data_IF_269573460687
#
_entry.id   IF_269573460687
#
_cell.length_a   1.000
_cell.length_b   1.000
_cell.length_c   1.000
_cell.angle_alpha   90.00
_cell.angle_beta   90.00
_cell.angle_gamma   90.00
#
_symmetry.space_group_name_H-M   'P 1'
#
loop_
_entity.id
_entity.type
_entity.pdbx_description
1 polymer ?
#
# COMPACT_ATOMS: atom_id res chain seq x y z
N UNK A 1 -42.68 13.91 -23.23
CA UNK A 1 -42.01 12.74 -23.12
C UNK A 1 -42.75 11.74 -21.62
N UNK A 2 -43.51 11.20 -21.55
CA UNK A 2 -43.89 10.60 -20.24
C UNK A 2 -42.71 9.75 -19.45
N UNK A 3 -42.79 10.40 -18.56
CA UNK A 3 -41.57 9.55 -17.32
C UNK A 3 -42.77 7.71 -17.07
N UNK A 4 -42.24 7.18 -17.74
CA UNK A 4 -42.88 5.89 -16.92
C UNK A 4 -41.80 5.46 -15.45
N UNK A 5 -42.57 6.02 -14.40
CA UNK A 5 -42.31 5.87 -13.35
C UNK A 5 -42.44 4.35 -13.12
N UNK A 6 -41.45 3.28 -12.70
CA UNK A 6 -41.23 2.20 -12.38
C UNK A 6 -42.20 2.04 -10.61
N UNK A 7 -43.59 1.60 -10.88
CA UNK A 7 -43.50 1.38 -9.35
C UNK A 7 -42.99 0.67 -8.69
N UNK A 8 -42.86 1.08 -7.35
CA UNK A 8 -42.10 0.24 -6.36
C UNK A 8 -42.85 -1.07 -5.75
N UNK A 9 -42.64 -2.14 -6.73
CA UNK A 9 -43.17 -3.06 -5.48
C UNK A 9 -41.76 -4.22 -5.84
N UNK A 10 -42.62 -5.79 -5.34
CA UNK A 10 -41.36 -6.66 -5.17
C UNK A 10 -40.35 -6.85 -6.47
N UNK A 11 -41.27 -6.46 -7.69
CA UNK A 11 -40.59 -7.09 -9.30
C UNK A 11 -39.17 -5.62 -9.22
N UNK A 12 -39.00 -4.73 -8.55
CA UNK A 12 -38.24 -3.77 -8.20
C UNK A 12 -36.90 -3.92 -7.49
N UNK A 13 -37.24 -5.36 -6.60
CA UNK A 13 -35.94 -5.71 -5.95
C UNK A 13 -35.27 -6.74 -6.53
N UNK A 14 -33.90 -6.67 -6.90
CA UNK A 14 -33.05 -7.28 -7.42
C UNK A 14 -31.56 -7.59 -6.39
N UNK A 15 -31.56 -8.94 -6.27
CA UNK A 15 -30.40 -9.58 -5.85
C UNK A 15 -29.16 -9.85 -6.75
N UNK A 16 -28.34 -9.05 -6.86
CA UNK A 16 -27.08 -9.01 -7.94
C UNK A 16 -26.13 -9.95 -7.71
N UNK A 17 -25.35 -11.30 -8.56
CA UNK A 17 -24.46 -11.62 -8.66
C UNK A 17 -23.06 -11.13 -7.96
N UNK A 18 -21.92 -11.48 -7.12
CA UNK A 18 -21.60 -10.69 -7.11
C UNK A 18 -20.14 -10.23 -7.71
N UNK A 19 -19.98 -10.59 -8.88
CA UNK A 19 -19.55 -9.82 -9.87
C UNK A 19 -20.02 -8.28 -10.64
N UNK A 20 -21.78 -8.94 -10.94
CA UNK A 20 -22.21 -8.11 -11.40
C UNK A 20 -22.83 -6.56 -10.14
N UNK A 21 -22.73 -7.09 -9.15
CA UNK A 21 -22.45 -5.94 -8.28
C UNK A 21 -21.33 -5.20 -7.98
N UNK A 22 -20.11 -5.53 -7.74
CA UNK A 22 -18.68 -4.99 -8.48
C UNK A 22 -18.81 -3.33 -9.86
N UNK A 23 -19.48 -4.49 -10.60
CA UNK A 23 -19.50 -4.03 -11.77
C UNK A 23 -20.67 -2.98 -11.64
N UNK A 24 -21.32 -2.53 -11.08
CA UNK A 24 -22.66 -1.44 -10.82
C UNK A 24 -22.29 -0.64 -9.97
N UNK A 25 -21.31 -0.65 -8.68
CA UNK A 25 -20.95 -0.42 -7.78
C UNK A 25 -19.10 -0.26 -7.73
N UNK A 26 -18.54 0.04 -8.97
CA UNK A 26 -17.10 -0.09 -8.58
C UNK A 26 -16.48 0.68 -7.41
N UNK A 27 -17.11 1.93 -7.70
CA UNK A 27 -16.59 2.77 -6.68
C UNK A 27 -16.20 2.45 -5.31
N UNK A 28 -17.15 1.53 -4.71
CA UNK A 28 -17.15 0.52 -3.67
C UNK A 28 -15.99 0.03 -3.41
N UNK A 29 -15.17 -0.62 -4.45
CA UNK A 29 -14.32 -1.64 -4.77
C UNK A 29 -12.61 -0.97 -5.13
N UNK A 30 -13.11 -0.01 -6.21
CA UNK A 30 -11.66 0.00 -6.74
C UNK A 30 -12.20 2.03 -6.40
N UNK A 31 -12.84 2.32 -6.12
CA UNK A 31 -12.30 3.85 -6.03
C UNK A 31 -12.90 4.46 -7.38
N UNK A 32 -12.53 5.93 -7.87
CA UNK A 32 -12.73 6.25 -9.13
C UNK A 32 -12.53 5.78 -10.34
N UNK A 33 -13.72 5.22 -11.53
CA UNK A 33 -13.40 4.76 -12.09
C UNK A 33 -12.71 5.77 -13.74
N UNK A 34 -11.93 6.17 -13.56
CA UNK A 34 -11.37 7.00 -14.54
C UNK A 34 -10.56 6.68 -15.59
N UNK A 35 -9.98 7.36 -16.53
CA UNK A 35 -9.25 6.85 -17.74
C UNK A 35 -7.84 6.74 -17.54
N UNK A 36 -7.36 6.90 -16.35
CA UNK A 36 -5.72 6.60 -16.01
C UNK A 36 -5.09 8.04 -15.94
N UNK A 37 -5.82 8.93 -16.10
CA UNK A 37 -4.91 10.28 -16.11
C UNK A 37 -4.89 10.69 -14.79
N UNK A 38 -5.11 9.87 -13.77
CA UNK A 38 -4.94 10.48 -12.48
C UNK A 38 -4.11 9.27 -11.54
N UNK A 39 -3.26 9.09 -10.72
CA UNK A 39 -2.97 7.70 -10.16
C UNK A 39 -4.00 7.61 -9.10
N UNK A 40 -5.03 8.14 -8.84
CA UNK A 40 -5.91 7.17 -7.98
C UNK A 40 -6.96 6.60 -8.90
N UNK A 41 -7.02 6.68 -9.96
CA UNK A 41 -7.85 6.25 -11.08
C UNK A 41 -7.81 4.39 -10.30
N UNK A 42 -8.91 3.77 -10.98
CA UNK A 42 -8.92 1.99 -10.37
C UNK A 42 -8.54 1.64 -11.15
N UNK A 43 -7.93 1.80 -12.16
CA UNK A 43 -7.12 0.89 -13.56
C UNK A 43 -5.70 0.59 -12.20
N UNK A 44 -5.30 1.49 -11.65
CA UNK A 44 -4.15 1.64 -10.82
C UNK A 44 -4.52 0.68 -9.19
N UNK A 45 -5.49 0.66 -9.13
CA UNK A 45 -6.12 -0.07 -7.67
C UNK A 45 -5.90 -1.25 -8.25
N UNK A 46 -6.41 -1.98 -9.90
CA UNK A 46 -6.72 -3.19 -9.85
C UNK A 46 -4.73 -3.77 -9.78
N UNK A 47 -3.98 -2.83 -10.14
CA UNK A 47 -2.81 -3.60 -10.20
C UNK A 47 -2.16 -3.67 -8.86
N UNK A 48 -2.76 -2.59 -8.16
CA UNK A 48 -2.14 -2.19 -6.48
C UNK A 48 -3.08 -3.80 -5.58
N UNK A 49 -4.09 -4.16 -5.99
CA UNK A 49 -4.51 -5.33 -5.55
C UNK A 49 -3.90 -6.91 -6.22
N UNK A 50 -3.00 -7.02 -7.24
CA UNK A 50 -2.87 -7.86 -7.26
C UNK A 50 -1.13 -8.07 -6.57
N UNK A 51 -0.37 -6.95 -7.09
CA UNK A 51 0.63 -6.71 -6.39
C UNK A 51 0.98 -6.68 -5.02
N UNK A 52 -0.38 -6.10 -3.85
CA UNK A 52 -0.67 -6.28 -2.65
C UNK A 52 -0.37 -7.72 -2.24
N UNK A 53 -0.88 -8.70 -2.78
CA UNK A 53 -1.28 -10.03 -2.83
C UNK A 53 0.59 -10.61 -2.82
N UNK A 54 1.21 -10.16 -3.44
CA UNK A 54 2.14 -10.96 -4.22
C UNK A 54 3.26 -10.54 -2.99
N UNK A 55 3.35 -9.21 -2.36
CA UNK A 55 4.01 -8.39 -1.35
C UNK A 55 3.41 -9.12 0.09
N UNK A 56 2.47 -9.35 0.22
CA UNK A 56 2.10 -10.26 1.38
C UNK A 56 2.79 -11.56 1.41
N UNK A 57 2.87 -12.64 0.40
CA UNK A 57 3.69 -13.52 0.27
C UNK A 57 5.18 -13.38 0.69
N UNK A 58 5.68 -11.74 0.43
CA UNK A 58 6.92 -11.79 0.49
C UNK A 58 7.49 -11.42 1.95
N UNK A 59 6.26 -10.70 2.61
CA UNK A 59 6.42 -10.27 4.05
C UNK A 59 5.97 -11.18 5.21
N UNK A 60 5.47 -12.55 4.56
CA UNK A 60 5.61 -13.71 5.10
C UNK A 60 6.99 -14.81 4.95
N UNK A 61 8.00 -14.38 4.29
CA UNK A 61 9.60 -14.71 4.00
C UNK A 61 9.23 -15.63 2.79
N UNK A 62 7.87 -15.89 2.33
CA UNK A 62 8.22 -16.24 0.86
C UNK A 62 8.49 -15.22 -0.61
N UNK A 63 9.59 -16.32 -0.84
CA UNK A 63 9.61 -15.08 -2.69
C UNK A 63 10.26 -13.30 -2.34
N UNK A 64 11.29 -13.65 -3.35
CA UNK A 64 12.28 -12.30 -3.37
C UNK A 64 11.97 -11.19 -4.81
N UNK A 65 11.12 -11.65 -5.98
CA UNK A 65 11.27 -11.31 -6.62
C UNK A 65 9.74 -11.20 -7.10
N UNK A 66 9.03 -10.26 -7.81
CA UNK A 66 7.69 -9.97 -8.61
C UNK A 66 8.19 -9.40 -9.72
N UNK A 67 7.25 -9.67 -11.05
CA UNK A 67 7.52 -9.03 -12.13
C UNK A 67 6.38 -8.84 -12.56
N UNK A 68 6.02 -7.17 -12.76
CA UNK A 68 5.33 -6.60 -13.58
C UNK A 68 5.26 -6.34 -14.65
N UNK A 69 4.51 -6.62 -15.74
CA UNK A 69 4.75 -6.25 -17.55
C UNK A 69 3.19 -5.71 -17.92
N UNK A 70 3.59 -4.62 -18.87
CA UNK A 70 2.15 -3.57 -19.28
C UNK A 70 2.35 -3.43 -20.63
N UNK A 71 1.87 -4.20 -21.25
CA UNK A 71 2.06 -4.51 -22.78
C UNK A 71 0.34 -3.65 -23.40
N UNK A 72 0.46 -2.74 -23.86
CA UNK A 72 -0.56 -1.87 -23.85
C UNK A 72 -1.79 -1.69 -22.86
N UNK A 73 -3.00 -2.18 -22.76
CA UNK A 73 -3.96 -2.34 -21.59
C UNK A 73 -4.54 -3.89 -21.02
N UNK A 74 -3.02 -4.25 -21.15
CA UNK A 74 -2.79 -5.89 -20.50
C UNK A 74 -1.47 -6.07 -19.49
N UNK A 75 -1.95 -6.10 -18.30
CA UNK A 75 -1.47 -6.03 -17.07
C UNK A 75 -0.77 -7.60 -16.97
N UNK A 76 0.23 -8.04 -16.60
CA UNK A 76 0.79 -9.29 -16.48
C UNK A 76 1.57 -9.30 -14.76
N UNK A 77 1.56 -10.16 -14.04
CA UNK A 77 2.10 -10.01 -12.61
C UNK A 77 2.45 -11.31 -12.19
N UNK A 78 3.67 -11.31 -11.97
CA UNK A 78 4.46 -12.86 -11.38
C UNK A 78 5.24 -12.89 -10.19
N UNK A 79 4.31 -13.70 -9.60
CA UNK A 79 5.45 -13.48 -7.65
C UNK A 79 6.25 -14.77 -7.92
N UNK A 80 7.25 -14.80 -6.49
CA UNK A 80 7.70 -16.60 -6.42
C UNK A 80 7.31 -16.82 -5.43
N UNK A 81 6.29 -16.40 -4.50
CA UNK A 81 5.90 -17.35 -3.25
C UNK A 81 5.50 -18.29 -2.83
N UNK A 82 4.32 -18.79 -2.36
CA UNK A 82 4.08 -20.21 -2.23
C UNK A 82 3.12 -20.57 -3.35
N UNK A 83 2.49 -20.08 -3.39
CA UNK A 83 1.34 -19.98 -4.58
C UNK A 83 0.06 -20.42 -3.69
N UNK A 84 -1.39 -20.11 -4.37
CA UNK A 84 -2.34 -20.53 -3.84
C UNK A 84 -2.37 -22.20 -3.82
N UNK A 85 -3.09 -22.36 -2.75
CA UNK A 85 -3.53 -24.06 -2.99
C UNK A 85 -4.32 -24.40 -4.28
N UNK A 86 -3.71 -25.03 -4.87
CA UNK A 86 -4.49 -25.60 -6.12
C UNK A 86 -5.78 -25.69 -6.26
N UNK A 87 -6.37 -25.85 -5.11
CA UNK A 87 -7.84 -26.29 -5.30
C UNK A 87 -8.63 -25.13 -5.18
N UNK A 88 -8.23 -23.89 -4.42
CA UNK A 88 -8.71 -22.75 -4.04
C UNK A 88 -8.44 -21.63 -4.93
N UNK A 89 -7.78 -22.08 -6.22
CA UNK A 89 -7.46 -21.04 -6.92
C UNK A 89 -8.76 -20.73 -7.99
N UNK A 90 -9.74 -20.96 -7.61
CA UNK A 90 -11.08 -20.68 -8.95
C UNK A 90 -11.68 -19.68 -7.77
N UNK A 91 -11.92 -20.38 -6.47
CA UNK A 91 -12.34 -19.56 -5.50
C UNK A 91 -12.04 -18.48 -5.21
N UNK A 92 -10.71 -18.14 -4.86
CA UNK A 92 -9.80 -17.36 -4.13
C UNK A 92 -10.14 -16.11 -5.44
N UNK A 93 -10.12 -16.21 -7.04
CA UNK A 93 -10.23 -15.43 -7.74
C UNK A 93 -12.21 -15.41 -7.61
N UNK A 94 -13.03 -15.14 -7.76
CA UNK A 94 -14.46 -15.68 -7.86
C UNK A 94 -15.58 -15.95 -6.79
N UNK A 95 -15.10 -15.92 -5.48
CA UNK A 95 -16.05 -16.22 -3.99
C UNK A 95 -15.36 -15.06 -3.80
N UNK A 96 -16.86 -14.00 -3.26
CA UNK A 96 -16.19 -12.92 -1.96
C UNK A 96 -16.15 -13.78 -0.34
N UNK A 97 -15.59 -13.19 0.23
CA UNK A 97 -15.15 -13.51 1.20
C UNK A 97 -14.39 -15.26 1.47
N UNK A 98 -13.48 -15.29 0.23
CA UNK A 98 -12.78 -16.71 0.28
C UNK A 98 -11.09 -15.87 0.15
N UNK A 99 -10.47 -16.61 1.01
CA UNK A 99 -8.93 -16.25 1.21
C UNK A 99 -7.55 -16.23 2.27
N UNK A 100 -6.95 -17.02 2.26
CA UNK A 100 -6.23 -17.26 3.11
C UNK A 100 -6.28 -16.24 4.57
N UNK A 101 -6.15 -14.80 3.59
CA UNK A 101 -5.97 -14.00 5.09
C UNK A 101 -6.94 -13.96 6.11
N UNK A 102 -8.07 -14.79 6.10
CA UNK A 102 -8.91 -14.73 7.08
C UNK A 102 -8.39 -15.22 8.40
N UNK A 103 -6.84 -16.40 8.17
CA UNK A 103 -6.51 -17.02 9.51
C UNK A 103 -4.98 -16.27 9.95
N UNK A 104 -5.36 -15.51 10.71
CA UNK A 104 -4.09 -14.22 11.30
C UNK A 104 -3.32 -15.27 12.07
N UNK A 105 -2.75 -16.02 11.70
CA UNK A 105 -2.10 -17.14 11.85
C UNK A 105 -1.19 -17.07 10.73
N UNK A 106 -1.52 -17.45 9.43
CA UNK A 106 -0.90 -17.37 8.27
C UNK A 106 -0.24 -16.11 8.10
N UNK A 107 -1.31 -15.16 7.50
CA UNK A 107 -1.30 -13.69 7.60
C UNK A 107 -1.37 -13.00 8.28
N UNK A 108 -0.61 -12.54 9.67
CA UNK A 108 -0.65 -11.34 10.90
C UNK A 108 -0.70 -9.87 10.25
N UNK A 109 -0.13 -9.46 9.50
CA UNK A 109 0.05 -8.26 9.26
C UNK A 109 -0.29 -7.98 7.34
N UNK A 110 -0.85 -8.40 6.92
CA UNK A 110 -1.26 -8.44 5.57
C UNK A 110 -2.16 -7.45 4.95
N UNK A 111 -2.19 -6.69 4.23
CA UNK A 111 -2.96 -5.29 3.37
C UNK A 111 -4.49 -5.98 2.79
N UNK A 112 -4.63 -7.15 2.51
CA UNK A 112 -6.34 -7.80 1.78
C UNK A 112 -6.64 -8.60 2.48
N UNK A 113 -7.22 -7.92 3.82
CA UNK A 113 -7.59 -8.50 4.69
C UNK A 113 -9.22 -8.95 4.65
N UNK A 114 -10.00 -8.12 3.71
CA UNK A 114 -11.29 -8.44 3.22
C UNK A 114 -11.68 -9.31 1.76
N UNK A 115 -10.75 -10.10 1.74
CA UNK A 115 -10.72 -11.15 0.93
C UNK A 115 -11.56 -10.55 -0.69
N UNK A 116 -11.41 -9.17 -1.28
CA UNK A 116 -12.12 -8.69 -2.19
C UNK A 116 -11.50 -8.32 -3.26
N UNK A 117 -10.09 -7.76 -3.35
CA UNK A 117 -8.98 -7.24 -4.20
C UNK A 117 -9.30 -7.94 -5.21
N UNK A 118 -9.07 -9.38 -5.36
CA UNK A 118 -8.50 -10.19 -6.39
C UNK A 118 -10.15 -10.40 -7.16
N UNK A 119 -10.83 -10.16 -6.44
CA UNK A 119 -12.50 -10.18 -7.22
C UNK A 119 -12.83 -9.09 -7.83
N UNK A 120 -12.29 -8.03 -7.02
CA UNK A 120 -12.34 -7.01 -8.07
C UNK A 120 -12.08 -6.86 -8.98
N UNK A 121 -10.66 -6.93 -8.97
CA UNK A 121 -9.98 -7.16 -10.55
C UNK A 121 -10.47 -8.22 -11.27
N UNK A 122 -11.14 -8.92 -11.33
CA UNK A 122 -11.76 -10.21 -11.97
C UNK A 122 -13.02 -9.95 -12.79
N UNK A 123 -14.08 -9.17 -12.00
CA UNK A 123 -15.10 -8.60 -11.78
C UNK A 123 -14.78 -7.59 -12.90
N UNK A 124 -13.95 -6.64 -13.10
CA UNK A 124 -13.68 -5.49 -13.48
C UNK A 124 -13.07 -5.93 -14.64
N UNK A 125 -12.86 -7.06 -15.28
CA UNK A 125 -11.91 -7.18 -16.55
C UNK A 125 -12.72 -7.75 -17.46
N UNK A 126 -12.11 -7.56 -18.85
CA UNK A 126 -12.29 -8.44 -19.68
C UNK A 126 -11.98 -9.47 -20.47
N UNK A 127 -10.89 -9.85 -19.69
CA UNK A 127 -10.16 -10.64 -19.54
C UNK A 127 -8.90 -10.74 -18.31
N UNK A 128 -9.67 -12.12 -17.46
CA UNK A 128 -8.69 -12.20 -16.87
C UNK A 128 -8.18 -14.25 -16.24
N UNK A 129 -7.01 -13.93 -16.10
CA UNK A 129 -6.27 -15.34 -16.00
C UNK A 129 -5.89 -15.06 -14.73
N UNK A 130 -5.25 -16.42 -14.02
CA UNK A 130 -4.68 -16.58 -12.76
C UNK A 130 -4.12 -18.24 -13.18
N UNK A 131 -3.08 -18.37 -12.32
CA UNK A 131 -2.34 -19.69 -12.21
C UNK A 131 -1.21 -19.93 -11.21
N UNK A 132 -1.67 -20.61 -10.06
CA UNK A 132 -0.61 -20.99 -9.47
C UNK A 132 0.00 -22.05 -9.36
N UNK A 133 1.23 -22.07 -9.16
CA UNK A 133 2.05 -22.72 -8.72
C UNK A 133 2.96 -23.29 -7.65
N UNK A 134 2.44 -25.28 -7.88
CA UNK A 134 3.01 -25.60 -6.28
C UNK A 134 4.03 -26.48 -6.81
N UNK A 135 4.79 -27.17 -6.21
CA UNK A 135 5.27 -28.73 -6.22
C UNK A 135 5.68 -29.13 -7.27
N UNK A 136 5.58 -28.35 -8.77
CA UNK A 136 6.10 -28.79 -10.05
C UNK A 136 4.24 -28.87 -10.80
N UNK A 137 3.25 -28.69 -10.39
CA UNK A 137 2.03 -28.83 -10.45
C UNK A 137 1.22 -27.24 -10.73
N UNK A 138 0.81 -26.95 -11.39
CA UNK A 138 -0.28 -25.88 -11.68
C UNK A 138 -1.95 -26.20 -11.80
N UNK A 139 -2.39 -25.17 -11.20
CA UNK A 139 -4.04 -24.82 -11.45
C UNK A 139 -3.93 -23.15 -12.09
N UNK A 140 -4.81 -23.52 -13.38
CA UNK A 140 -5.09 -22.36 -14.27
C UNK A 140 -6.82 -22.07 -14.00
N UNK A 141 -7.05 -21.02 -14.34
CA UNK A 141 -8.64 -20.35 -14.40
C UNK A 141 -8.25 -19.08 -15.29
N UNK A 142 -9.42 -19.26 -16.32
CA UNK A 142 -9.74 -17.85 -16.88
C UNK A 142 -11.16 -17.51 -17.13
N UNK A 143 -11.09 -16.04 -17.23
CA UNK A 143 -12.75 -15.60 -16.32
C UNK A 143 -12.99 -14.56 -17.85
N UNK A 144 -14.44 -14.11 -17.73
CA UNK A 144 -14.59 -12.69 -18.27
C UNK A 144 -15.58 -12.02 -17.85
N UNK A 145 -15.51 -10.91 -17.09
CA UNK A 145 -15.89 -10.06 -16.28
C UNK A 145 -17.11 -10.83 -14.81
N UNK A 146 -15.82 -11.86 -14.26
CA UNK A 146 -15.69 -12.70 -13.36
C UNK A 146 -16.65 -13.86 -13.15
N UNK A 147 -17.19 -14.29 -14.51
CA UNK A 147 -17.51 -15.73 -15.18
C UNK A 147 -16.27 -16.25 -15.54
N UNK A 148 -16.24 -17.53 -14.71
CA UNK A 148 -15.23 -18.60 -15.45
C UNK A 148 -15.74 -19.23 -16.94
N UNK A 149 -14.68 -19.23 -17.63
CA UNK A 149 -14.63 -19.59 -18.71
C UNK A 149 -13.83 -20.68 -19.03
N UNK A 150 -13.15 -20.57 -18.50
CA UNK A 150 -12.15 -21.92 -18.88
C UNK A 150 -11.10 -22.44 -17.51
N UNK A 151 -10.96 -23.78 -17.04
CA UNK A 151 -9.78 -23.98 -16.05
C UNK A 151 -9.19 -25.45 -16.25
N UNK A 152 -8.07 -25.21 -15.53
CA UNK A 152 -7.04 -26.87 -15.79
C UNK A 152 -5.95 -26.98 -15.04
N UNK A 153 -5.75 -28.10 -15.16
CA UNK A 153 -3.97 -28.11 -14.68
C UNK A 153 -2.86 -28.41 -15.58
N UNK A 154 -1.68 -27.99 -14.91
CA UNK A 154 -1.00 -28.65 -15.53
C UNK A 154 0.14 -29.39 -14.92
N UNK A 155 0.46 -30.39 -15.55
CA UNK A 155 1.75 -31.36 -14.42
C UNK A 155 3.13 -31.63 -15.47
N UNK A 156 4.31 -31.44 -14.17
CA UNK A 156 5.53 -31.52 -14.35
C UNK A 156 5.93 -29.82 -15.24
N UNK A 157 5.25 -28.75 -14.53
CA UNK A 157 5.69 -27.46 -15.11
C UNK A 157 6.90 -27.07 -15.20
N UNK A 158 7.62 -27.13 -14.07
CA UNK A 158 8.91 -27.19 -14.73
C UNK A 158 9.25 -25.56 -13.65
N UNK A 159 7.80 -25.07 -13.60
CA UNK A 159 7.99 -23.49 -12.82
C UNK A 159 8.16 -23.72 -11.10
N UNK A 160 8.36 -22.95 -11.44
CA UNK A 160 8.91 -21.94 -9.60
C UNK A 160 7.29 -21.86 -9.04
N UNK A 161 7.36 -22.11 -7.60
CA UNK A 161 5.98 -21.87 -6.94
C UNK A 161 6.09 -20.45 -6.78
N UNK A 162 4.65 -20.14 -6.92
CA UNK A 162 4.13 -18.67 -6.92
C UNK A 162 2.85 -18.56 -8.07
N UNK A 163 2.33 -17.18 -7.66
CA UNK A 163 1.41 -16.72 -8.80
C UNK A 163 1.52 -16.36 -9.71
N UNK A 164 0.77 -16.30 -10.89
CA UNK A 164 0.65 -15.53 -12.60
C UNK A 164 -0.86 -15.03 -11.94
N UNK A 165 -0.82 -13.96 -12.79
CA UNK A 165 -2.08 -13.31 -13.17
C UNK A 165 -1.97 -12.14 -14.19
N UNK A 166 -3.06 -12.33 -15.09
CA UNK A 166 -2.73 -11.47 -16.40
C UNK A 166 -4.27 -11.19 -16.48
N UNK A 167 -4.49 -9.67 -17.12
CA UNK A 167 -5.29 -9.11 -16.97
C UNK A 167 -5.56 -7.97 -18.30
N UNK A 168 -6.50 -7.92 -18.67
CA UNK A 168 -7.26 -6.78 -19.32
C UNK A 168 -8.53 -6.18 -18.91
N UNK A 169 -8.34 -4.74 -18.31
CA UNK A 169 -9.82 -3.95 -17.83
C UNK A 169 -10.64 -3.80 -18.75
N UNK A 170 -11.70 -4.26 -18.37
CA UNK A 170 -13.12 -3.89 -19.33
C UNK A 170 -13.38 -2.21 -19.52
N UNK A 171 -13.30 -1.80 -20.89
CA UNK A 171 -13.75 -0.86 -21.33
C UNK A 171 -14.92 -0.40 -20.79
N UNK A 172 -16.03 -0.71 -20.44
CA UNK A 172 -17.07 -0.65 -20.10
C UNK A 172 -17.57 -0.42 -18.90
N UNK A 173 -16.67 -0.27 -18.07
CA UNK A 173 -16.14 0.06 -16.73
C UNK A 173 -15.24 0.85 -16.20
N UNK A 174 -14.11 1.20 -17.71
CA UNK A 174 -13.01 2.35 -17.56
C UNK A 174 -13.24 2.87 -19.03
N UNK A 175 -14.12 3.63 -19.47
CA UNK A 175 -14.32 3.93 -20.62
C UNK A 175 -12.53 4.77 -21.24
N UNK A 176 -12.06 3.97 -22.63
CA UNK A 176 -11.35 5.04 -22.89
C UNK A 176 -9.96 4.73 -22.46
N UNK A 177 -9.66 4.04 -21.17
CA UNK A 177 -9.00 4.16 -20.15
C UNK A 177 -7.22 3.69 -20.76
N UNK A 178 -6.12 4.42 -20.34
CA UNK A 178 -4.47 3.95 -20.97
C UNK A 178 -3.79 4.28 -19.55
N UNK A 179 -2.74 2.92 -19.51
CA UNK A 179 -1.88 3.43 -18.21
C UNK A 179 -0.96 4.29 -18.79
N UNK A 180 -0.87 5.26 -17.31
CA UNK A 180 0.37 5.87 -17.52
C UNK A 180 1.95 5.69 -16.99
N UNK A 181 2.58 5.05 -17.82
CA UNK A 181 3.83 4.14 -16.64
C UNK A 181 4.62 5.01 -15.92
N UNK A 182 4.96 6.02 -16.09
CA UNK A 182 5.13 7.04 -14.66
C UNK A 182 4.40 6.62 -13.56
N UNK A 183 3.05 6.91 -13.27
CA UNK A 183 2.72 6.28 -12.24
C UNK A 183 2.97 5.01 -11.56
N UNK A 184 2.94 4.08 -12.81
CA UNK A 184 3.16 2.71 -12.52
C UNK A 184 4.58 2.20 -11.48
N UNK A 185 5.39 3.12 -11.95
CA UNK A 185 6.90 3.29 -11.86
C UNK A 185 6.85 3.63 -10.74
N UNK A 186 6.18 5.48 -10.13
CA UNK A 186 6.05 5.43 -8.63
C UNK A 186 6.31 4.57 -7.84
N UNK A 187 4.77 3.89 -8.60
CA UNK A 187 4.41 3.28 -7.39
C UNK A 187 5.29 1.48 -7.18
N UNK A 188 5.97 1.67 -7.83
CA UNK A 188 6.55 0.25 -7.74
C UNK A 188 8.11 0.93 -7.09
N UNK A 189 8.27 1.55 -7.12
CA UNK A 189 9.83 2.51 -6.06
C UNK A 189 8.79 2.84 -4.71
N UNK A 190 7.66 2.92 -4.80
CA UNK A 190 7.46 3.30 -3.28
C UNK A 190 6.91 1.63 -2.92
N UNK A 191 6.80 0.58 -3.37
CA UNK A 191 6.95 -0.69 -3.14
C UNK A 191 8.24 -1.33 -2.57
N UNK A 192 9.16 -0.55 -3.44
CA UNK A 192 10.66 -1.19 -3.39
C UNK A 192 11.31 -0.60 -1.98
N UNK A 193 10.93 0.70 -1.76
CA UNK A 193 11.24 1.47 -0.71
C UNK A 193 10.32 1.02 0.50
N UNK A 194 9.36 0.14 0.76
CA UNK A 194 8.66 -0.43 2.06
C UNK A 194 8.84 -1.61 2.34
N UNK A 195 9.40 -1.88 1.25
CA UNK A 195 9.81 -4.02 1.44
C UNK A 195 11.53 -4.24 1.11
N UNK A 196 12.09 -3.64 1.83
CA UNK A 196 13.70 -3.80 1.61
C UNK A 196 14.09 -5.54 1.30
N UNK A 197 14.88 -5.51 0.33
CA UNK A 197 15.38 -6.70 -0.15
C UNK A 197 14.47 -7.46 -1.83
N UNK A 198 13.23 -6.90 -1.37
CA UNK A 198 12.18 -7.36 -2.39
C UNK A 198 12.64 -6.44 -4.05
N UNK A 199 12.88 -7.58 -5.13
CA UNK A 199 13.00 -7.29 -6.46
C UNK A 199 12.02 -7.30 -7.12
N UNK A 200 11.62 -5.78 -7.22
CA UNK A 200 10.67 -5.24 -8.11
C UNK A 200 11.14 -5.31 -9.88
N UNK A 201 10.68 -6.35 -10.54
CA UNK A 201 11.19 -5.72 -12.07
C UNK A 201 9.37 -5.26 -12.70
N UNK A 202 9.54 -4.20 -13.41
CA UNK A 202 8.69 -3.43 -14.28
C UNK A 202 9.31 -3.42 -15.43
N UNK A 203 8.56 -3.86 -16.59
CA UNK A 203 8.74 -3.65 -18.03
C UNK A 203 10.31 -3.97 -17.81
N UNK A 204 10.77 -4.88 -17.47
CA UNK A 204 12.44 -5.47 -17.25
C UNK A 204 13.21 -4.76 -16.61
N UNK A 205 12.82 -3.79 -16.05
CA UNK A 205 13.75 -2.48 -15.15
C UNK A 205 13.85 -3.32 -13.65
N UNK A 206 14.82 -3.16 -13.23
CA UNK A 206 14.31 -3.59 -11.36
C UNK A 206 14.46 -2.51 -10.82
N UNK A 207 13.79 -2.83 -9.96
CA UNK A 207 13.46 -1.76 -8.56
C UNK A 207 13.62 -2.22 -7.09
N UNK A 208 14.49 -1.76 -6.56
CA UNK A 208 15.31 -2.47 -5.29
C UNK A 208 16.04 -1.10 -4.32
N UNK A 209 15.17 -1.56 -3.05
CA UNK A 209 15.68 -0.60 -2.11
C UNK A 209 16.69 -1.31 -0.85
N UNK A 210 18.18 -0.62 -0.58
CA UNK A 210 18.86 -1.14 0.55
C UNK A 210 18.37 -0.29 1.59
N UNK A 211 17.64 0.71 2.00
CA UNK A 211 17.71 1.80 3.23
C UNK A 211 16.34 1.82 3.43
N UNK A 212 15.20 1.25 3.16
CA UNK A 212 14.19 1.57 2.81
C UNK A 212 13.75 2.99 2.55
N UNK A 213 12.73 3.37 3.63
CA UNK A 213 12.71 4.81 4.19
C UNK A 213 13.26 5.95 3.61
N UNK A 214 14.60 5.39 3.94
CA UNK A 214 15.80 6.69 3.98
C UNK A 214 16.19 6.85 1.95
N UNK A 215 16.09 5.74 1.60
CA UNK A 215 15.87 6.28 0.55
C UNK A 215 15.22 6.61 -0.28
N UNK A 216 13.79 6.29 0.00
CA UNK A 216 12.62 7.46 -0.50
C UNK A 216 12.97 8.53 0.25
N UNK A 217 13.08 8.72 0.94
CA UNK A 217 12.78 10.45 1.93
C UNK A 217 14.36 11.08 0.87
N UNK A 218 15.53 10.55 0.91
CA UNK A 218 16.75 10.91 -0.32
C UNK A 218 16.44 11.34 -1.76
N UNK A 219 15.82 10.47 -2.21
CA UNK A 219 15.29 10.39 -3.97
C UNK A 219 14.46 11.32 -4.10
N UNK A 220 13.52 11.74 -2.93
CA UNK A 220 12.32 12.72 -3.40
C UNK A 220 12.46 14.20 -2.40
N UNK A 221 13.69 14.17 -2.00
CA UNK A 221 13.81 15.82 -1.50
C UNK A 221 14.00 16.80 -2.55
N UNK A 222 13.41 17.88 -2.80
CA UNK A 222 13.31 18.84 -3.10
C UNK A 222 14.04 19.86 -2.99
N UNK A 223 14.99 20.17 -1.82
CA UNK A 223 15.63 20.96 -1.40
C UNK A 223 17.13 20.24 -0.76
N UNK A 224 18.06 21.17 -0.19
CA UNK A 224 18.69 21.12 0.93
C UNK A 224 18.71 21.01 1.83
N UNK A 225 18.70 19.63 3.11
CA UNK A 225 18.63 19.65 4.27
C UNK A 225 19.90 20.18 4.69
N UNK A 226 18.89 20.77 6.19
CA UNK A 226 19.90 21.28 7.15
C UNK A 226 20.94 20.31 7.80
N UNK A 227 20.55 19.15 8.10
CA UNK A 227 21.36 18.03 8.31
C UNK A 227 21.17 16.47 8.01
N UNK A 228 21.87 15.73 8.16
CA UNK A 228 21.88 14.72 7.53
C UNK A 228 20.57 13.54 7.77
N UNK A 229 19.71 13.14 7.29
CA UNK A 229 18.36 12.34 7.72
C UNK A 229 18.75 11.83 8.92
N UNK A 230 17.92 11.56 9.97
CA UNK A 230 17.89 11.20 11.03
C UNK A 230 17.24 9.35 10.50
N UNK A 231 17.22 7.91 10.73
CA UNK A 231 17.24 7.06 10.27
C UNK A 231 17.04 5.99 11.03
N UNK A 232 15.63 5.81 11.72
CA UNK A 232 15.34 5.01 13.01
C UNK A 232 14.35 4.00 12.52
N UNK A 233 14.94 2.84 13.16
CA UNK A 233 14.54 0.91 12.37
C UNK A 233 14.49 0.55 13.39
N UNK A 234 12.77 0.11 13.88
CA UNK A 234 12.76 -0.48 15.09
C UNK A 234 11.66 -1.73 14.27
N UNK A 235 10.88 -3.12 15.25
CA UNK A 235 10.66 -3.88 15.21
C UNK A 235 9.10 -3.39 14.63
N UNK A 236 8.58 -3.85 13.30
CA UNK A 236 7.16 -3.36 12.36
C UNK A 236 7.25 -1.30 12.60
N UNK A 237 8.45 -0.70 13.16
CA UNK A 237 8.36 0.59 12.90
C UNK A 237 9.64 0.77 11.98
N UNK A 238 9.49 2.15 10.89
CA UNK A 238 10.77 2.63 10.53
C UNK A 238 10.22 4.13 10.19
N UNK A 239 11.21 4.97 10.57
CA UNK A 239 11.02 6.27 10.11
C UNK A 239 12.25 6.89 9.98
N UNK A 240 12.15 8.09 8.90
CA UNK A 240 13.23 9.38 8.84
C UNK A 240 12.74 10.88 8.79
N UNK A 241 14.11 11.31 9.63
CA UNK A 241 13.54 12.92 9.72
C UNK A 241 14.43 13.81 9.28
N UNK A 242 14.16 14.78 8.77
CA UNK A 242 14.98 15.73 8.76
C UNK A 242 14.34 16.89 8.08
N UNK A 243 15.35 18.24 8.60
CA UNK A 243 14.93 19.78 7.96
C UNK A 243 15.46 19.87 6.72
N UNK A 244 14.93 20.75 5.93
CA UNK A 244 15.12 21.42 4.88
C UNK A 244 15.11 22.99 5.04
N UNK A 245 15.76 23.48 3.85
CA UNK A 245 15.68 25.38 3.88
C UNK A 245 14.29 25.68 3.06
N UNK A 246 13.58 24.53 2.91
CA UNK A 246 12.30 24.77 2.42
C UNK A 246 11.24 25.20 3.69
N UNK A 247 9.44 25.46 2.76
CA UNK A 247 8.97 25.99 4.15
C UNK A 247 7.72 24.93 4.30
N UNK A 248 7.46 25.27 5.63
CA UNK A 248 5.94 23.71 5.37
C UNK A 248 6.47 22.64 5.92
N UNK A 249 5.46 21.65 6.46
CA UNK A 249 5.92 20.07 6.53
C UNK A 249 5.32 18.99 5.78
N UNK A 250 6.64 18.51 5.20
CA UNK A 250 6.09 16.76 4.32
C UNK A 250 6.72 16.02 4.70
N UNK A 251 5.80 14.92 4.90
CA UNK A 251 5.55 13.52 5.53
C UNK A 251 5.21 12.86 5.01
N UNK A 252 5.75 11.71 4.51
CA UNK A 252 4.88 10.69 3.62
C UNK A 252 4.55 9.97 4.85
N UNK A 253 3.61 8.59 4.67
CA UNK A 253 3.01 7.66 5.64
C UNK A 253 2.22 6.92 5.41
N UNK A 254 2.78 5.89 6.08
CA UNK A 254 2.56 4.54 5.43
C UNK A 254 2.22 3.71 6.58
N UNK A 255 1.34 2.39 5.73
CA UNK A 255 0.68 1.17 6.80
C UNK A 255 0.37 0.15 6.39
N UNK A 256 1.40 -0.88 6.48
CA UNK A 256 1.33 -2.37 5.92
C UNK A 256 1.87 -2.38 4.47
N UNK A 257 2.52 -1.55 4.00
CA UNK A 257 3.06 -0.89 2.74
C UNK A 257 1.94 -0.22 1.73
N UNK A 258 1.21 0.55 2.60
CA UNK A 258 -0.03 0.84 1.78
C UNK A 258 0.42 2.86 2.32
N UNK A 259 0.50 3.54 1.10
CA UNK A 259 0.65 4.93 1.28
C UNK A 259 -0.88 5.69 1.64
N UNK A 260 -0.44 6.04 2.90
CA UNK A 260 -1.77 6.93 3.58
C UNK A 260 -1.97 8.29 3.13
N UNK A 261 -2.43 8.63 2.17
CA UNK A 261 -1.96 10.12 1.40
C UNK A 261 -2.80 11.04 2.32
N UNK A 262 -3.95 10.38 2.89
CA UNK A 262 -4.70 11.53 3.87
C UNK A 262 -4.39 11.08 5.47
N UNK A 263 -3.45 10.66 5.76
CA UNK A 263 -2.51 10.51 7.06
C UNK A 263 -3.56 9.31 7.86
N UNK A 264 -3.77 9.58 9.36
CA UNK A 264 -4.78 8.92 10.08
C UNK A 264 -3.91 9.18 11.49
N UNK A 265 -3.84 8.07 12.38
CA UNK A 265 -3.63 7.77 13.51
C UNK A 265 -2.46 7.85 14.07
N UNK A 266 -1.89 7.08 13.20
CA UNK A 266 -0.17 6.36 13.03
C UNK A 266 0.35 8.13 12.73
N UNK A 267 0.25 9.17 11.31
CA UNK A 267 0.67 10.56 11.33
C UNK A 267 0.26 10.83 12.43
N UNK A 268 -0.43 10.92 13.34
CA UNK A 268 -0.85 12.03 13.99
C UNK A 268 -0.03 11.57 15.68
N UNK A 269 0.01 10.67 15.72
CA UNK A 269 0.98 9.72 16.66
C UNK A 269 2.43 10.25 16.18
N UNK A 270 3.32 10.47 15.03
CA UNK A 270 4.64 10.53 14.65
C UNK A 270 4.90 12.06 14.90
N UNK A 271 3.45 12.91 14.91
CA UNK A 271 3.69 14.44 14.73
C UNK A 271 3.97 14.84 16.49
N UNK A 272 3.28 13.97 16.88
CA UNK A 272 2.84 14.17 18.12
C UNK A 272 4.28 14.51 19.53
N UNK A 273 4.92 12.64 18.71
CA UNK A 273 5.85 12.51 19.58
C UNK A 273 7.10 13.01 19.03
N UNK A 274 7.28 13.47 17.55
CA UNK A 274 8.77 13.96 17.71
C UNK A 274 8.51 15.17 18.00
N UNK A 275 7.59 16.45 17.90
CA UNK A 275 7.67 17.88 18.67
C UNK A 275 8.33 17.62 20.10
N UNK A 276 6.84 16.34 20.64
CA UNK A 276 7.50 16.51 22.13
C UNK A 276 9.04 15.75 22.86
N UNK A 277 9.11 14.90 21.84
CA UNK A 277 10.80 14.21 22.11
C UNK A 277 11.96 15.27 21.77
N UNK A 278 11.70 16.48 21.10
CA UNK A 278 12.44 17.36 20.57
C UNK A 278 12.71 18.48 21.60
N UNK A 279 11.74 18.87 21.79
CA UNK A 279 11.38 19.67 22.89
C UNK A 279 11.66 19.32 24.77
N UNK A 280 11.66 18.39 24.80
CA UNK A 280 12.23 16.77 25.81
C UNK A 280 13.78 17.24 26.32
N UNK A 281 13.97 16.82 24.91
CA UNK A 281 15.50 16.58 24.42
C UNK A 281 15.97 18.57 24.70
N UNK A 282 15.45 19.39 24.24
CA UNK A 282 16.28 20.68 24.31
C UNK A 282 16.04 21.27 25.37
N UNK A 283 14.90 21.07 26.23
CA UNK A 283 14.44 21.74 27.38
C UNK A 283 13.75 22.82 27.54
N UNK A 284 13.22 22.67 26.50
CA UNK A 284 12.54 24.36 25.44
C UNK A 284 11.05 23.74 25.87
N UNK A 285 10.06 24.66 25.80
CA UNK A 285 8.56 24.89 25.73
C UNK A 285 8.52 25.53 24.18
N UNK A 286 8.81 24.94 22.94
CA UNK A 286 8.33 25.43 21.67
C UNK A 286 7.20 24.88 21.38
N UNK A 287 6.39 25.97 20.49
CA UNK A 287 5.10 25.18 19.90
C UNK A 287 5.37 24.21 19.43
N UNK A 288 4.33 23.40 18.76
CA UNK A 288 5.03 22.03 18.29
C UNK A 288 5.20 22.19 16.60
N UNK A 289 4.11 23.56 16.25
CA UNK A 289 4.15 23.92 14.74
C UNK A 289 5.64 24.34 14.44
N UNK A 290 6.14 25.12 15.59
CA UNK A 290 7.84 25.74 15.00
C UNK A 290 8.69 24.04 14.80
N UNK A 291 8.46 23.31 15.64
CA UNK A 291 9.28 22.16 15.50
C UNK A 291 8.97 21.59 14.04
N UNK A 292 7.90 21.32 13.58
CA UNK A 292 7.63 20.61 12.55
C UNK A 292 7.70 21.90 11.35
N UNK A 293 7.98 22.76 11.44
CA UNK A 293 8.65 23.70 10.10
C UNK A 293 9.70 23.58 9.31
N UNK A 294 9.28 23.00 8.18
CA UNK A 294 10.10 22.50 7.14
C UNK A 294 10.84 21.02 7.37
N UNK A 295 10.30 20.52 8.66
CA UNK A 295 10.13 18.79 8.49
C UNK A 295 9.84 17.86 6.84
N UNK A 296 10.98 17.39 6.57
CA UNK A 296 10.24 15.97 5.79
C UNK A 296 10.83 15.39 6.52
N UNK A 297 10.09 13.87 5.95
CA UNK A 297 10.36 12.90 6.68
C UNK A 297 9.01 11.91 5.57
N UNK A 298 9.70 10.33 6.59
CA UNK A 298 8.39 9.59 6.94
C UNK A 298 8.19 8.62 7.39
N UNK A 299 6.92 7.92 7.49
CA UNK A 299 6.85 7.27 8.66
C UNK A 299 6.02 5.64 7.61
N UNK A 300 6.75 3.99 8.20
CA UNK A 300 5.96 3.34 8.13
C UNK A 300 5.77 2.08 9.01
N UNK A 301 5.10 2.08 9.49
CA UNK A 301 4.22 0.82 10.66
C UNK A 301 3.72 -0.35 10.25
N UNK A 302 3.50 -1.22 10.83
CA UNK A 302 2.88 -2.43 10.43
C UNK A 302 1.99 -2.95 11.53
N UNK A 303 0.40 -3.08 11.53
CA UNK A 303 -0.75 -3.22 12.15
C UNK A 303 -0.85 -4.60 12.14
N UNK A 304 -1.52 -5.07 12.98
CA UNK A 304 -2.67 -6.24 12.84
C UNK A 304 -3.83 -5.89 12.89
N UNK A 305 -4.28 -6.63 11.29
CA UNK A 305 -5.97 -6.03 11.44
C UNK A 305 -6.32 -4.25 11.11
N UNK A 306 -5.28 -3.56 9.91
CA UNK A 306 -5.49 -2.40 9.97
C UNK A 306 -7.03 -1.98 9.66
N UNK A 307 -7.41 -0.90 10.39
CA UNK A 307 -9.02 -0.69 10.12
C UNK A 307 -8.91 0.89 9.11
N UNK A 308 -9.13 0.74 8.02
CA UNK A 308 -9.13 2.21 7.13
C UNK A 308 -10.58 2.76 6.94
N UNK A 309 -10.22 3.95 6.71
CA UNK A 309 -11.47 4.87 6.50
C UNK A 309 -12.24 4.84 5.36
N UNK A 310 -11.59 4.13 4.13
CA UNK A 310 -12.03 3.74 3.05
C UNK A 310 -11.24 2.01 2.34
N UNK A 311 -12.14 1.75 1.45
CA UNK A 311 -11.66 0.43 0.30
C UNK A 311 -10.03 0.67 -0.01
N UNK A 312 -9.38 1.86 -0.44
CA UNK A 312 -8.32 2.54 -1.25
C UNK A 312 -7.43 2.41 -0.31
N UNK A 313 -8.25 2.72 1.28
CA UNK A 313 -6.67 2.78 2.26
C UNK A 313 -6.24 3.70 2.38
N UNK A 314 -6.12 4.65 2.00
CA UNK A 314 -6.04 6.45 2.06
C UNK A 314 -5.86 7.03 3.73
N UNK A 315 -6.37 6.44 4.42
CA UNK A 315 -6.22 6.95 5.86
C UNK A 315 -6.46 5.47 6.80
N UNK A 316 -5.67 5.92 7.75
CA UNK A 316 -5.53 4.74 9.19
C UNK A 316 -6.41 5.01 10.17
N UNK A 317 -7.61 4.60 10.44
CA UNK A 317 -8.56 4.51 12.00
C UNK A 317 -8.09 4.26 12.66
N UNK A 318 -7.67 2.80 12.87
CA UNK A 318 -7.20 2.30 13.99
C UNK A 318 -6.85 2.82 15.03
N UNK A 319 -6.83 2.58 16.46
CA UNK A 319 -6.33 3.31 17.68
C UNK A 319 -5.42 2.13 18.32
N UNK A 320 -5.23 1.12 17.57
CA UNK A 320 -4.29 -0.21 18.09
C UNK A 320 -3.57 -0.52 17.21
N UNK A 321 -2.16 -1.28 17.49
CA UNK A 321 -1.17 -1.74 16.57
C UNK A 321 -1.59 -3.04 16.55
N UNK A 322 -2.01 -3.94 17.77
CA UNK A 322 -2.37 -5.21 18.06
C UNK A 322 -3.50 -5.12 19.27
N UNK A 323 -3.72 -6.38 19.96
CA UNK A 323 -5.06 -6.56 20.61
C UNK A 323 -4.29 -5.48 22.13
N UNK A 324 -3.08 -5.21 22.71
CA UNK A 324 -2.34 -4.97 23.52
C UNK A 324 -1.83 -3.25 23.49
N UNK A 325 -1.64 -2.85 22.67
CA UNK A 325 -0.65 -1.44 22.25
C UNK A 325 -1.40 -0.31 21.07
N UNK A 326 -1.83 0.43 21.90
CA UNK A 326 -1.92 1.95 20.99
C UNK A 326 -1.40 2.55 19.91
N UNK A 327 -1.70 2.29 19.04
CA UNK A 327 -0.84 3.31 17.78
C UNK A 327 -0.23 4.48 18.35
N UNK A 328 -0.80 5.44 19.46
CA UNK A 328 -0.10 6.37 19.80
C UNK A 328 1.07 5.85 20.86
N UNK A 329 0.97 5.25 21.72
CA UNK A 329 1.86 4.51 22.38
C UNK A 329 3.26 4.41 21.58
N UNK A 330 3.16 3.34 20.76
CA UNK A 330 3.60 2.01 20.08
C UNK A 330 4.95 3.11 19.64
N UNK A 331 4.06 4.31 18.74
CA UNK A 331 4.87 5.03 18.15
C UNK A 331 5.35 6.05 19.11
N UNK A 332 4.92 6.75 19.76
CA UNK A 332 5.75 7.26 20.88
C UNK A 332 6.78 6.98 21.74
N UNK A 333 6.61 5.56 22.38
CA UNK A 333 7.67 5.53 23.04
C UNK A 333 8.59 5.16 21.88
N UNK A 334 8.90 4.31 20.74
CA UNK A 334 10.00 4.19 20.23
C UNK A 334 10.45 5.51 19.48
N UNK A 335 10.29 6.45 19.19
CA UNK A 335 10.66 8.06 18.89
C UNK A 335 11.42 8.56 20.13
N UNK A 336 10.62 8.68 21.72
CA UNK A 336 10.91 8.92 22.53
C UNK A 336 12.25 8.46 23.15
N UNK A 337 12.42 6.98 22.64
CA UNK A 337 13.75 6.57 22.83
C UNK A 337 14.75 6.21 22.02
N UNK A 338 14.52 6.46 20.82
CA UNK A 338 15.46 6.34 19.57
C UNK A 338 15.72 7.79 19.41
N UNK A 339 14.89 8.62 19.06
CA UNK A 339 15.12 9.90 18.68
C UNK A 339 16.24 10.73 19.86
N UNK A 340 15.76 10.51 21.18
CA UNK A 340 16.69 11.33 22.24
C UNK A 340 17.67 10.58 22.09
N UNK A 341 17.86 9.49 22.28
CA UNK A 341 19.29 8.50 21.85
C UNK A 341 20.08 9.26 21.25
N UNK A 342 19.51 9.35 19.38
CA UNK A 342 20.05 9.85 18.49
C UNK A 342 20.59 11.32 18.73
N UNK A 343 19.55 12.34 19.27
CA UNK A 343 20.23 14.03 19.71
C UNK A 343 21.07 13.68 20.55
N UNK A 344 21.27 12.94 21.46
CA UNK A 344 22.26 13.28 22.44
C UNK A 344 23.58 12.35 21.92
N UNK A 345 23.88 11.56 20.79
CA UNK A 345 24.59 11.05 20.10
C UNK A 345 25.40 11.72 19.17
N UNK A 346 24.57 12.50 18.77
CA UNK A 346 24.68 13.47 17.27
C UNK A 346 24.33 15.18 17.99
N UNK A 347 25.50 15.35 18.63
CA UNK A 347 25.29 17.36 19.43
C UNK A 347 25.00 18.23 18.37
N UNK A 348 25.70 17.64 17.02
CA UNK A 348 25.56 18.97 15.99
C UNK A 348 24.20 18.72 15.53
N UNK A 349 23.60 17.49 15.47
CA UNK A 349 22.65 17.84 14.65
C UNK A 349 21.39 18.60 15.76
N UNK A 350 21.70 18.17 17.28
CA UNK A 350 20.45 18.79 18.10
C UNK A 350 20.82 20.66 18.02
N UNK A 351 22.12 20.98 17.61
CA UNK A 351 22.15 23.03 17.54
C UNK A 351 21.64 23.07 16.57
N UNK A 352 21.66 22.21 15.29
CA UNK A 352 21.33 22.89 13.89
C UNK A 352 19.48 22.97 14.30
N UNK A 353 19.07 21.98 14.97
CA UNK A 353 17.66 21.79 15.22
C UNK A 353 17.15 22.72 16.16
N UNK A 354 17.80 23.23 17.09
CA UNK A 354 17.80 24.41 18.04
C UNK A 354 17.52 25.23 17.34
N UNK A 355 18.53 25.98 16.83
CA UNK A 355 18.57 27.08 15.61
C UNK A 355 17.29 27.47 14.83
N UNK A 356 17.36 26.19 14.14
CA UNK A 356 15.82 26.03 12.94
C UNK A 356 14.54 26.48 13.93
N UNK A 357 14.28 25.87 14.92
CA UNK A 357 13.28 26.14 15.61
C UNK A 357 13.24 27.07 16.10
N UNK A 358 14.26 27.54 17.00
CA UNK A 358 14.23 29.29 17.08
C UNK A 358 14.15 30.25 16.22
N UNK A 359 14.91 29.76 14.57
CA UNK A 359 14.22 30.84 13.34
C UNK A 359 12.82 30.79 12.90
N UNK A 360 11.79 29.85 13.58
CA UNK A 360 10.74 29.82 13.36
C UNK A 360 9.85 30.71 14.13
N UNK A 361 10.22 30.21 15.39
CA UNK A 361 9.87 30.43 16.35
C UNK A 361 9.59 32.50 16.21
N UNK A 362 10.72 33.05 15.87
CA UNK A 362 11.01 34.50 15.29
C UNK A 362 9.46 34.84 14.50
N UNK A 363 9.41 33.73 13.40
CA UNK A 363 8.84 33.98 12.26
C UNK A 363 7.30 34.45 12.33
N UNK A 364 7.18 33.43 13.22
CA UNK A 364 5.77 33.15 13.62
C UNK A 364 5.26 34.42 14.86
#
# INVERSE_FOLDING_TARGET
>A
MSTITKDYNDDAIQTLEWNEHIRQRPGMYIGNTGDGSRPDDGIYILIKEVLDNSIDEFSSGYGKEIRIDIEENTVTIRDYGRGIPLESVIDCASKLNTGGKFDSDVFQKSVGLNGVGLKAVNATSSYFYIESFREGRSKWAEFSAGNIVDSGYHENTGEKNGTFVRYTADDKVFPSYRYNTEFVEEMVKNYSYLNTGLSLKFNGKEYKSKNGLLDLVTENLGSETLYPPIHLVGHDIELVITHSDGNGEDIASFVNGQNTTEGGTHLSAFREAVAKTIKEHLKKDFEPSDVRQSMVGAISIRVIEPIFGNQTKTKLNSKMVNDEVSVRNFIGDFIQEELDNYLHKHTETATILLKKIQESEKER
#
